data_IF_369097131507
#
_entry.id   IF_369097131507
#
_cell.length_a   1.000
_cell.length_b   1.000
_cell.length_c   1.000
_cell.angle_alpha   90.00
_cell.angle_beta   90.00
_cell.angle_gamma   90.00
#
_symmetry.space_group_name_H-M   'P 1'
#
loop_
_entity.id
_entity.type
_entity.pdbx_description
1 polymer ?
#
# COMPACT_ATOMS: atom_id res chain seq x y z
N UNK A 1 6.44 -3.88 5.01
CA UNK A 1 5.98 -2.87 4.63
C UNK A 1 4.74 -3.28 3.76
N UNK A 2 3.37 -2.33 3.63
CA UNK A 2 2.73 -2.55 2.86
C UNK A 2 2.21 -1.45 2.21
N UNK A 3 2.08 -1.49 0.62
CA UNK A 3 1.51 -0.49 0.03
C UNK A 3 0.62 -0.47 -1.30
N UNK A 4 -0.27 0.61 -1.26
CA UNK A 4 -1.17 0.75 -1.73
C UNK A 4 -0.82 2.02 -2.85
N UNK A 5 -0.76 1.24 -4.04
CA UNK A 5 -0.68 2.47 -4.81
C UNK A 5 -1.35 2.72 -5.97
N UNK A 6 -2.09 4.47 -5.63
CA UNK A 6 -2.99 4.55 -6.35
C UNK A 6 -2.77 5.63 -7.74
N UNK A 7 -3.78 6.46 -7.94
CA UNK A 7 -2.85 7.41 -8.99
C UNK A 7 -2.83 8.52 -8.95
N UNK A 8 -2.75 8.97 -7.44
CA UNK A 8 -1.95 10.52 -6.89
C UNK A 8 -1.60 10.05 -5.66
N UNK A 9 -1.80 8.98 -4.92
CA UNK A 9 -1.16 8.53 -3.61
C UNK A 9 -0.66 7.15 -3.62
N UNK A 10 0.22 7.15 -2.55
CA UNK A 10 0.74 5.30 -1.85
C UNK A 10 0.12 5.06 -0.50
N UNK A 11 -0.50 5.21 -0.12
CA UNK A 11 -0.83 4.55 1.00
C UNK A 11 0.23 3.69 1.76
N UNK A 12 0.67 3.44 2.94
CA UNK A 12 1.88 2.99 3.61
C UNK A 12 1.53 2.51 4.96
N UNK A 13 1.63 1.09 5.53
CA UNK A 13 1.74 0.33 6.40
C UNK A 13 2.63 -0.28 6.65
N UNK A 14 3.49 -0.14 7.89
CA UNK A 14 4.61 -0.90 8.58
C UNK A 14 4.04 -2.25 9.26
N UNK A 15 4.51 -3.26 9.80
CA UNK A 15 4.12 -4.05 11.07
C UNK A 15 4.85 -3.56 12.27
N UNK A 16 4.25 -3.89 13.10
CA UNK A 16 4.58 -3.24 14.80
C UNK A 16 5.72 -4.10 14.92
N UNK A 17 6.07 -3.50 16.35
CA UNK A 17 7.75 -4.29 16.50
C UNK A 17 7.78 -5.64 16.60
N UNK A 18 6.61 -5.89 16.99
CA UNK A 18 6.42 -7.40 17.17
C UNK A 18 6.17 -8.64 15.65
N UNK A 19 6.58 -7.64 14.85
CA UNK A 19 5.85 -7.58 13.57
C UNK A 19 4.30 -9.15 13.08
N UNK A 20 3.68 -8.81 14.39
CA UNK A 20 1.67 -9.63 13.95
C UNK A 20 1.17 -8.59 13.38
N UNK A 21 1.48 -7.07 13.60
CA UNK A 21 0.00 -6.23 13.06
C UNK A 21 0.24 -5.35 12.29
N UNK A 22 -0.35 -4.86 11.47
CA UNK A 22 0.11 -3.77 10.58
C UNK A 22 -0.38 -2.53 10.92
N UNK A 23 0.23 -1.86 11.03
CA UNK A 23 0.00 0.03 11.38
C UNK A 23 0.23 0.72 10.45
N UNK A 24 -1.10 1.65 10.23
CA UNK A 24 -1.32 2.42 9.06
C UNK A 24 0.07 3.78 9.55
N UNK A 25 0.79 3.89 8.35
CA UNK A 25 1.54 4.68 8.80
C UNK A 25 1.85 6.12 7.91
N UNK A 26 1.48 6.51 6.50
CA UNK A 26 1.23 7.51 6.04
C UNK A 26 1.00 7.46 4.77
N UNK A 27 0.20 8.66 3.53
CA UNK A 27 0.01 8.33 2.53
C UNK A 27 0.96 9.71 1.93
N UNK A 28 1.67 9.37 0.61
CA UNK A 28 2.42 10.05 0.21
C UNK A 28 1.51 10.31 -1.27
N UNK A 29 1.32 11.72 -1.36
CA UNK A 29 1.04 12.38 -2.35
C UNK A 29 1.54 12.61 -3.42
N UNK A 30 1.19 12.83 -4.91
CA UNK A 30 2.09 13.51 -6.05
C UNK A 30 0.76 14.11 -6.90
N UNK A 31 1.56 15.27 -7.41
CA UNK A 31 0.62 16.22 -8.12
C UNK A 31 0.06 15.29 -9.35
N UNK A 32 1.03 14.19 -10.01
CA UNK A 32 0.88 13.51 -11.36
C UNK A 32 0.82 12.34 -11.59
N UNK A 33 0.34 11.44 -11.80
CA UNK A 33 0.72 9.85 -11.95
C UNK A 33 2.15 9.10 -11.69
N UNK A 34 2.37 9.68 -13.36
CA UNK A 34 3.85 9.53 -13.34
C UNK A 34 4.99 10.21 -12.93
N UNK A 35 4.87 11.23 -11.81
CA UNK A 35 5.60 11.79 -11.03
C UNK A 35 5.62 11.41 -9.50
N UNK A 36 6.69 10.11 -9.88
CA UNK A 36 6.92 9.11 -8.63
C UNK A 36 8.20 9.11 -8.21
N UNK A 37 9.28 10.24 -8.70
CA UNK A 37 10.59 10.28 -8.16
C UNK A 37 10.51 10.42 -6.58
N UNK A 38 9.79 11.17 -6.13
CA UNK A 38 9.56 11.73 -4.70
C UNK A 38 9.10 10.82 -3.83
N UNK A 39 8.47 9.79 -4.40
CA UNK A 39 7.41 8.95 -4.09
C UNK A 39 8.17 7.94 -3.49
N UNK A 40 9.29 7.22 -4.46
CA UNK A 40 10.09 6.27 -4.35
C UNK A 40 11.34 7.09 -3.55
N UNK A 41 11.93 8.64 -2.85
CA UNK A 41 12.45 9.01 -2.34
C UNK A 41 11.94 8.94 -1.06
N UNK A 42 10.68 8.82 -0.84
CA UNK A 42 10.05 9.12 0.14
C UNK A 42 10.37 7.22 1.07
N UNK A 43 9.69 6.26 -0.12
CA UNK A 43 9.69 5.00 0.13
C UNK A 43 10.52 4.82 0.68
N UNK A 44 11.68 4.92 0.13
CA UNK A 44 13.16 4.17 0.51
C UNK A 44 13.95 5.07 1.73
N UNK A 45 13.23 6.06 1.96
CA UNK A 45 13.69 6.97 3.52
C UNK A 45 13.00 5.92 5.08
N UNK A 46 11.19 5.42 4.06
CA UNK A 46 10.85 4.56 5.26
C UNK A 46 11.09 3.48 5.04
N UNK A 47 11.79 3.12 3.98
CA UNK A 47 12.48 1.53 4.29
C UNK A 47 13.53 1.32 5.22
N UNK A 48 14.53 2.89 5.15
CA UNK A 48 15.69 3.07 5.73
C UNK A 48 15.17 2.90 7.56
N UNK A 49 14.23 3.49 7.88
CA UNK A 49 13.89 4.42 9.08
C UNK A 49 13.25 3.46 10.16
N UNK A 50 12.35 2.55 9.02
CA UNK A 50 11.73 1.16 9.72
C UNK A 50 12.74 -0.32 9.63
N UNK A 51 13.49 -0.17 9.00
CA UNK A 51 14.64 -1.50 8.65
C UNK A 51 13.56 -2.93 7.59
N UNK A 52 12.80 -2.24 6.66
CA UNK A 52 12.11 -2.63 5.64
C UNK A 52 12.35 -3.97 5.24
N UNK A 53 12.15 -5.02 5.17
CA UNK A 53 13.38 -6.10 4.64
C UNK A 53 11.92 -6.91 3.05
N UNK A 54 10.71 -6.56 3.23
CA UNK A 54 9.87 -6.99 2.07
C UNK A 54 9.35 -5.67 2.08
N UNK A 55 8.75 -5.44 0.68
CA UNK A 55 6.93 -4.52 0.77
C UNK A 55 6.51 -5.85 -0.14
N UNK A 56 5.35 -5.56 0.48
CA UNK A 56 3.68 -5.82 0.06
C UNK A 56 2.74 -4.75 -0.86
N UNK A 57 2.90 -5.44 -1.97
CA UNK A 57 2.14 -4.15 -2.83
C UNK A 57 0.73 -4.48 -3.40
N UNK A 58 0.18 -3.93 -3.25
CA UNK A 58 -1.31 -4.84 -3.44
C UNK A 58 -1.66 -4.74 -4.83
N UNK A 59 -2.46 -5.43 -5.17
CA UNK A 59 -2.09 -5.92 -6.90
C UNK A 59 -3.74 -5.96 -7.16
N UNK A 60 -4.05 -4.76 -7.96
CA UNK A 60 -5.83 -4.67 -8.08
C UNK A 60 -6.32 -5.21 -9.34
N UNK A 61 -6.57 -6.32 -8.99
CA UNK A 61 -7.16 -7.34 -9.91
C UNK A 61 -8.62 -7.47 -10.54
N UNK A 62 -8.87 -7.42 -11.56
CA UNK A 62 -10.65 -7.53 -12.03
C UNK A 62 -11.69 -8.57 -10.77
N UNK A 63 -12.96 -8.42 -10.65
CA UNK A 63 -13.64 -9.49 -9.95
C UNK A 63 -13.12 -10.77 -10.26
N UNK A 64 -13.26 -11.07 -11.83
CA UNK A 64 -12.71 -12.72 -12.28
C UNK A 64 -11.40 -12.94 -12.60
N UNK A 65 -10.45 -12.04 -11.62
CA UNK A 65 -9.06 -12.22 -11.36
C UNK A 65 -8.15 -11.76 -12.33
N UNK A 66 -8.21 -11.47 -13.37
CA UNK A 66 -7.61 -11.03 -14.62
C UNK A 66 -6.83 -9.57 -14.31
N UNK A 67 -5.86 -8.78 -14.39
CA UNK A 67 -5.45 -7.84 -14.49
C UNK A 67 -5.46 -7.15 -15.76
N UNK A 68 -5.89 -5.33 -15.14
CA UNK A 68 -6.84 -4.80 -15.96
C UNK A 68 -5.22 -3.57 -16.00
N UNK A 69 -5.39 -2.45 -16.12
CA UNK A 69 -4.77 -1.38 -16.17
C UNK A 69 -3.94 -0.89 -14.89
N UNK A 70 -4.74 -0.94 -14.16
CA UNK A 70 -4.61 -0.64 -12.42
C UNK A 70 -3.42 -1.94 -12.47
N UNK A 71 -3.63 -2.98 -12.66
CA UNK A 71 -2.98 -3.83 -12.00
C UNK A 71 -1.06 -3.80 -12.65
N UNK A 72 -0.85 -3.63 -13.88
CA UNK A 72 -0.19 -3.44 -14.98
C UNK A 72 0.14 -1.67 -13.79
N UNK A 73 -0.12 -0.97 -13.65
CA UNK A 73 1.01 -0.19 -13.02
C UNK A 73 1.39 -0.09 -11.71
N UNK A 74 0.93 -1.12 -10.98
CA UNK A 74 1.20 -1.78 -9.57
C UNK A 74 2.42 -2.20 -9.93
N UNK A 75 2.07 -3.66 -10.65
CA UNK A 75 3.40 -4.31 -10.72
C UNK A 75 4.49 -3.31 -11.35
N UNK A 76 4.57 -2.55 -12.34
CA UNK A 76 5.28 -1.45 -12.86
C UNK A 76 6.44 -1.01 -11.38
N UNK A 77 5.18 -0.17 -11.09
CA UNK A 77 5.50 0.92 -9.53
C UNK A 77 6.29 -0.53 -8.66
N UNK A 78 6.17 -1.44 -8.51
CA UNK A 78 6.43 -2.58 -7.67
C UNK A 78 8.02 -3.28 -8.45
N UNK A 79 8.00 -3.32 -9.87
CA UNK A 79 9.30 -3.08 -10.04
C UNK A 79 10.59 -2.34 -10.16
N UNK A 80 9.72 -1.25 -10.18
CA UNK A 80 10.78 -0.17 -10.38
C UNK A 80 11.31 -0.09 -8.94
N UNK A 81 10.31 0.31 -7.68
CA UNK A 81 10.96 0.35 -6.22
C UNK A 81 11.71 -0.60 -5.90
N UNK A 82 11.57 -1.57 -6.24
CA UNK A 82 12.45 -2.42 -6.13
C UNK A 82 14.06 -2.59 -6.58
N UNK A 83 14.34 -1.94 -7.93
CA UNK A 83 15.44 -1.84 -8.16
C UNK A 83 15.99 -0.67 -7.84
N UNK A 84 15.15 0.26 -7.37
CA UNK A 84 15.74 1.84 -6.61
C UNK A 84 16.47 1.33 -5.64
N UNK A 85 15.23 0.46 -4.07
CA UNK A 85 15.59 0.48 -3.56
C UNK A 85 16.51 -1.25 -2.58
N UNK A 86 16.36 -2.08 -3.75
CA UNK A 86 16.79 -3.42 -3.49
C UNK A 86 15.84 -4.35 -2.48
N UNK A 87 14.88 -3.64 -2.14
CA UNK A 87 14.04 -4.32 -1.19
C UNK A 87 13.46 -5.14 -2.28
N UNK A 88 12.95 -6.77 -1.21
CA UNK A 88 12.02 -7.45 -1.96
C UNK A 88 10.51 -7.27 -1.99
N UNK A 89 10.07 -7.70 -2.96
CA UNK A 89 8.56 -7.30 -3.34
C UNK A 89 7.48 -8.31 -3.52
N UNK A 90 6.49 -8.45 -3.01
CA UNK A 90 5.43 -9.13 -3.45
C UNK A 90 4.08 -8.70 -3.55
N UNK A 91 3.23 -9.25 -4.60
CA UNK A 91 1.97 -8.91 -5.11
C UNK A 91 0.77 -9.46 -3.89
N UNK A 92 0.12 -8.97 -3.72
CA UNK A 92 -1.34 -9.30 -2.89
C UNK A 92 -1.86 -9.00 -3.44
N UNK A 93 -3.19 -10.03 -3.90
CA UNK A 93 -4.35 -9.45 -4.44
C UNK A 93 -5.56 -9.00 -3.27
N UNK A 94 -6.21 -7.86 -3.70
CA UNK A 94 -6.61 -6.69 -3.30
C UNK A 94 -7.92 -6.54 -3.40
N UNK A 95 -8.88 -7.29 -4.28
CA UNK A 95 -10.34 -7.62 -4.93
C UNK A 95 -11.08 -6.19 -3.67
N UNK A 96 -10.90 -6.88 -2.43
CA UNK A 96 -12.38 -6.35 -1.53
C UNK A 96 -11.77 -5.85 -0.68
N UNK A 97 -10.57 -5.19 -0.60
CA UNK A 97 -9.69 -4.39 0.09
C UNK A 97 -10.41 -2.87 0.00
N UNK A 98 -10.96 -2.46 -0.76
CA UNK A 98 -11.38 -0.98 -0.30
C UNK A 98 -13.09 -1.31 0.39
N UNK A 99 -13.26 -2.26 0.30
CA UNK A 99 -15.16 -2.47 0.93
C UNK A 99 -14.35 -2.62 2.27
N UNK A 100 -13.12 -3.19 2.69
CA UNK A 100 -12.84 -4.01 4.13
C UNK A 100 -12.77 -2.50 4.68
N UNK A 101 -11.62 -1.48 3.93
CA UNK A 101 -11.57 0.01 4.36
C UNK A 101 -12.48 0.64 4.79
N UNK A 102 -13.22 0.35 4.02
CA UNK A 102 -14.56 1.21 4.55
C UNK A 102 -15.39 0.86 5.53
N UNK A 103 -14.89 -0.63 5.72
CA UNK A 103 -16.07 -1.15 6.78
C UNK A 103 -15.00 -0.48 8.52
N UNK A 104 -13.68 -0.59 8.29
CA UNK A 104 -13.22 -0.24 9.14
C UNK A 104 -13.29 1.47 9.21
N UNK A 105 -13.18 2.36 8.70
CA UNK A 105 -13.64 3.76 9.09
C UNK A 105 -15.04 3.84 9.53
N UNK A 106 -16.34 3.25 9.21
CA UNK A 106 -17.53 3.25 9.75
C UNK A 106 -17.43 2.38 10.92
N UNK A 107 -16.56 1.66 11.43
CA UNK A 107 -16.87 1.02 13.00
C UNK A 107 -15.98 1.93 13.92
N UNK A 108 -14.68 2.99 13.27
CA UNK A 108 -14.08 4.34 13.66
C UNK A 108 -15.66 5.61 14.23
N UNK A 109 -16.07 5.33 13.29
CA UNK A 109 -17.28 6.71 13.46
C UNK A 109 -16.19 7.99 12.93
N UNK A 110 -14.83 7.60 12.34
CA UNK A 110 -14.19 8.75 11.83
C UNK A 110 -14.24 9.04 10.32
N UNK A 111 -15.34 10.01 9.74
CA UNK A 111 -15.28 10.47 8.04
C UNK A 111 -15.00 11.50 8.45
N UNK A 112 -14.87 12.28 8.23
CA UNK A 112 -14.42 14.22 7.92
C UNK A 112 -13.10 14.07 7.52
N UNK A 113 -12.88 15.38 6.94
CA UNK A 113 -11.58 16.02 6.34
C UNK A 113 -11.08 14.33 5.19
N UNK A 114 -9.96 14.71 5.73
CA UNK A 114 -9.07 13.73 4.65
C UNK A 114 -9.21 11.93 5.55
N UNK A 115 -10.62 11.76 4.43
CA UNK A 115 -11.04 10.77 4.18
C UNK A 115 -10.70 9.80 3.27
N UNK A 116 -9.72 10.66 2.17
CA UNK A 116 -9.45 9.66 1.22
C UNK A 116 -8.17 9.06 1.60
N UNK A 117 -7.19 10.41 2.42
CA UNK A 117 -6.14 9.74 2.98
C UNK A 117 -5.94 8.22 4.02
N UNK A 118 -6.62 8.57 4.61
CA UNK A 118 -6.95 7.49 5.60
C UNK A 118 -7.42 6.28 5.13
N UNK A 119 -8.22 6.10 3.94
CA UNK A 119 -8.61 5.31 3.24
C UNK A 119 -7.09 4.66 2.92
N UNK A 120 -6.84 5.49 2.15
CA UNK A 120 -5.43 4.64 1.41
C UNK A 120 -4.63 3.77 2.25
N UNK A 121 -4.02 5.13 3.67
CA UNK A 121 -3.20 4.21 4.37
C UNK A 121 -4.09 2.62 5.19
N UNK A 122 -5.35 2.75 5.19
CA UNK A 122 -6.02 2.08 5.85
C UNK A 122 -5.81 0.45 4.68
N UNK A 123 -6.28 0.67 3.76
CA UNK A 123 -5.56 -0.22 2.16
C UNK A 123 -4.29 -0.77 2.83
N UNK A 124 -3.58 -0.36 2.81
CA UNK A 124 -1.98 -0.41 2.83
C UNK A 124 -2.04 -1.21 3.85
N UNK A 125 -2.41 -1.61 4.68
CA UNK A 125 -2.48 -1.63 6.39
C UNK A 125 -3.10 -3.64 6.13
N UNK A 126 -4.48 -2.92 5.55
CA UNK A 126 -5.21 -4.66 5.11
C UNK A 126 -4.36 -5.21 4.04
N UNK A 127 -4.01 -4.37 3.23
CA UNK A 127 -2.83 -5.72 2.28
C UNK A 127 -1.98 -6.30 2.99
N UNK A 128 -1.21 -6.09 3.90
CA UNK A 128 -0.22 -6.57 4.61
C UNK A 128 -0.68 -7.27 5.47
N UNK A 129 -2.27 -6.60 6.49
CA UNK A 129 -2.36 -7.87 7.85
C UNK A 129 -3.05 -9.22 6.18
N UNK A 130 -3.45 -9.19 5.28
CA UNK A 130 -3.73 -10.09 4.60
C UNK A 130 -2.54 -11.30 4.44
N UNK A 131 -1.19 -10.17 3.76
CA UNK A 131 -0.25 -11.00 3.74
C UNK A 131 0.33 -11.82 5.02
N UNK A 132 0.59 -11.14 6.18
CA UNK A 132 0.54 -11.79 7.35
C UNK A 132 -0.15 -12.65 7.83
N UNK A 133 -1.41 -12.81 7.45
CA UNK A 133 -2.50 -13.98 7.61
C UNK A 133 -1.97 -15.32 7.06
N UNK A 134 -1.44 -14.92 5.82
CA UNK A 134 -1.15 -16.33 4.52
C UNK A 134 0.14 -16.87 5.31
N UNK A 135 0.62 -16.24 5.74
CA UNK A 135 1.96 -17.09 6.45
C UNK A 135 2.14 -17.50 7.86
#
# INVERSE_FOLDING_TARGET
MGLDYGSKTVGVAVTDALGLTAVSLETIKREKENHLRSTYRRIAELIDEYGVELAVVGLPLNMDGSEGERAKLARQFAEELARRTGVDIVMQDERLTTAEAEELLAMTGKRRGKTKDRIDAVEAAIILTDYLNQN
#
